data_IF_288351911791
#
_entry.id   IF_288351911791
#
_cell.length_a   1.000
_cell.length_b   1.000
_cell.length_c   1.000
_cell.angle_alpha   90.00
_cell.angle_beta   90.00
_cell.angle_gamma   90.00
#
_symmetry.space_group_name_H-M   'P 1'
#
loop_
_entity.id
_entity.type
_entity.pdbx_description
1 polymer ?
#
# COMPACT_ATOMS: atom_id res chain seq x y z
N UNK A 1 33.64 79.91 -2.16
CA UNK A 1 34.36 78.53 -1.93
C UNK A 1 33.67 77.44 -3.38
N UNK A 2 34.02 77.35 -3.93
CA UNK A 2 33.87 76.39 -5.03
C UNK A 2 34.08 75.22 -5.13
N UNK A 3 33.29 74.15 -4.51
CA UNK A 3 33.78 73.07 -4.41
C UNK A 3 34.07 72.15 -5.68
N UNK A 4 34.71 71.40 -5.76
CA UNK A 4 35.55 70.76 -6.71
C UNK A 4 34.47 69.78 -6.96
N UNK A 5 34.12 69.75 -8.70
CA UNK A 5 33.36 69.31 -8.77
C UNK A 5 33.86 67.26 -9.25
N UNK A 6 32.93 66.21 -8.44
CA UNK A 6 33.78 65.20 -8.43
C UNK A 6 34.22 64.77 -10.50
N UNK A 7 35.50 64.25 -10.35
CA UNK A 7 35.87 63.73 -11.40
C UNK A 7 35.00 63.04 -12.47
N UNK A 8 34.20 61.84 -11.62
CA UNK A 8 33.23 61.12 -12.68
C UNK A 8 31.90 62.05 -12.75
N UNK A 9 31.47 63.16 -12.51
CA UNK A 9 30.29 64.10 -12.45
C UNK A 9 29.51 64.27 -14.22
N UNK A 10 31.29 64.14 -14.93
CA UNK A 10 30.60 64.38 -16.52
C UNK A 10 30.50 63.17 -17.01
N UNK A 11 31.26 61.63 -16.75
CA UNK A 11 31.04 60.55 -16.93
C UNK A 11 29.59 60.15 -16.50
N UNK A 12 29.13 60.45 -15.44
CA UNK A 12 27.61 60.45 -14.85
C UNK A 12 26.71 60.95 -15.71
N UNK A 13 27.14 61.99 -15.93
CA UNK A 13 25.77 62.54 -17.36
C UNK A 13 25.58 62.73 -18.19
N UNK A 14 26.97 61.72 -18.88
CA UNK A 14 27.16 61.33 -20.06
C UNK A 14 26.35 59.55 -20.35
N UNK A 15 26.12 58.90 -19.02
CA UNK A 15 25.56 57.40 -19.28
C UNK A 15 24.34 57.58 -18.42
N UNK A 16 23.42 58.66 -18.27
CA UNK A 16 21.92 58.98 -17.59
C UNK A 16 21.28 58.84 -19.02
N UNK A 17 21.58 59.14 -19.95
CA UNK A 17 20.70 59.03 -21.20
C UNK A 17 20.61 57.38 -21.87
N UNK A 18 21.81 56.93 -21.78
CA UNK A 18 21.68 55.56 -22.44
C UNK A 18 21.00 54.33 -21.39
N UNK A 19 21.79 55.06 -19.88
CA UNK A 19 20.51 54.18 -18.93
C UNK A 19 19.06 54.42 -18.75
N UNK A 20 18.78 55.36 -19.28
CA UNK A 20 17.19 55.60 -19.21
C UNK A 20 16.71 54.76 -20.38
N UNK A 21 17.07 54.98 -21.56
CA UNK A 21 16.95 54.43 -22.60
C UNK A 21 17.23 53.07 -22.37
N UNK A 22 17.78 52.02 -21.85
CA UNK A 22 18.40 50.71 -21.41
C UNK A 22 17.17 50.74 -20.38
N UNK A 23 17.20 51.13 -19.42
CA UNK A 23 15.75 51.15 -18.34
C UNK A 23 14.30 50.71 -19.19
N UNK A 24 14.14 51.37 -20.57
CA UNK A 24 13.56 51.63 -20.81
C UNK A 24 12.58 50.48 -21.76
N UNK A 25 13.67 50.20 -22.69
CA UNK A 25 14.08 48.79 -23.26
C UNK A 25 13.98 47.61 -21.91
N UNK A 26 14.29 47.74 -21.26
CA UNK A 26 14.15 46.38 -19.83
C UNK A 26 12.84 46.15 -19.86
N UNK A 27 12.18 46.68 -20.24
CA UNK A 27 10.49 47.25 -19.87
C UNK A 27 10.15 45.79 -21.07
N UNK A 28 10.62 45.60 -22.03
CA UNK A 28 10.08 45.14 -23.48
C UNK A 28 10.49 44.11 -23.31
N UNK A 29 11.90 43.51 -22.82
CA UNK A 29 12.26 42.24 -23.08
C UNK A 29 11.22 41.11 -22.39
N UNK A 30 11.31 40.28 -22.93
CA UNK A 30 10.01 39.18 -22.61
C UNK A 30 10.85 38.47 -21.31
N UNK A 31 10.23 37.87 -20.32
CA UNK A 31 10.76 37.41 -18.91
C UNK A 31 10.51 36.02 -19.46
N UNK A 32 11.25 34.94 -19.02
CA UNK A 32 11.47 33.67 -19.08
C UNK A 32 9.87 33.28 -18.46
N UNK A 33 9.48 32.53 -19.19
CA UNK A 33 8.03 31.54 -19.34
C UNK A 33 8.33 30.90 -17.91
N UNK A 34 7.10 31.09 -16.93
CA UNK A 34 7.00 30.49 -15.82
C UNK A 34 6.36 28.56 -16.17
N UNK A 35 7.24 28.31 -15.83
CA UNK A 35 6.50 26.94 -15.89
C UNK A 35 6.66 25.97 -14.66
N UNK A 36 5.31 25.78 -14.14
CA UNK A 36 4.84 25.18 -12.58
C UNK A 36 4.51 23.66 -13.27
N UNK A 37 5.27 22.29 -12.84
CA UNK A 37 4.75 21.20 -13.07
C UNK A 37 3.61 20.98 -12.57
N UNK A 38 2.91 20.12 -14.08
CA UNK A 38 1.74 20.07 -13.94
C UNK A 38 1.06 18.81 -13.38
N UNK A 39 1.96 17.97 -12.96
CA UNK A 39 1.86 17.22 -11.99
C UNK A 39 1.22 17.51 -10.39
N UNK A 40 2.36 18.54 -9.85
CA UNK A 40 2.44 19.10 -8.74
C UNK A 40 0.73 19.95 -8.32
N UNK A 41 -0.03 20.05 -9.34
CA UNK A 41 -0.95 21.20 -9.54
C UNK A 41 -2.13 20.37 -9.51
N UNK A 42 -1.84 18.77 -10.58
CA UNK A 42 -3.44 17.80 -9.92
C UNK A 42 -2.76 17.41 -8.90
N UNK A 43 -2.20 16.65 -8.02
CA UNK A 43 -1.65 16.10 -6.83
C UNK A 43 -2.63 16.93 -6.11
N UNK A 44 -1.97 18.46 -6.16
CA UNK A 44 -3.02 19.27 -4.98
C UNK A 44 -4.34 19.30 -4.74
N UNK A 45 -4.73 18.81 -6.25
CA UNK A 45 -6.01 18.62 -6.30
C UNK A 45 -7.02 17.51 -5.95
N UNK A 46 -6.28 16.74 -5.75
CA UNK A 46 -6.40 14.95 -5.38
C UNK A 46 -6.54 15.08 -3.69
N UNK A 47 -5.40 15.75 -3.80
CA UNK A 47 -5.16 16.11 -1.90
C UNK A 47 -6.18 16.66 -1.61
N UNK A 48 -6.51 17.85 -2.15
CA UNK A 48 -7.71 18.78 -1.57
C UNK A 48 -9.54 18.03 -1.22
N UNK A 49 -9.36 16.44 -2.64
CA UNK A 49 -10.36 16.03 -2.62
C UNK A 49 -10.53 15.08 -1.10
N UNK A 50 -9.15 14.44 -0.91
CA UNK A 50 -8.78 13.35 -0.31
C UNK A 50 -9.12 13.65 1.44
N UNK A 51 -8.53 15.30 1.57
CA UNK A 51 -8.85 15.73 2.49
C UNK A 51 -10.19 16.14 3.13
N UNK A 52 -11.31 16.73 2.09
CA UNK A 52 -11.99 16.74 2.03
C UNK A 52 -13.02 15.63 2.48
N UNK A 53 -12.95 14.60 1.97
CA UNK A 53 -13.63 13.41 2.23
C UNK A 53 -13.22 13.03 3.60
N UNK A 54 -11.82 12.95 4.00
CA UNK A 54 -11.52 12.06 5.46
C UNK A 54 -12.03 12.87 6.62
N UNK A 55 -12.08 14.55 6.41
CA UNK A 55 -12.78 15.64 7.59
C UNK A 55 -14.48 14.89 7.35
N UNK A 56 -14.93 14.80 5.84
CA UNK A 56 -16.73 14.81 6.54
C UNK A 56 -16.87 13.10 7.21
N UNK A 57 -16.06 11.86 6.30
CA UNK A 57 -16.13 11.06 7.31
C UNK A 57 -15.64 10.64 8.99
N UNK A 58 -14.57 12.14 9.66
CA UNK A 58 -14.90 12.26 10.67
C UNK A 58 -15.97 13.00 11.13
N UNK A 59 -16.43 13.54 10.73
CA UNK A 59 -17.66 14.88 11.22
C UNK A 59 -18.94 13.24 11.18
N UNK A 60 -19.03 13.13 10.16
CA UNK A 60 -20.14 11.58 10.10
C UNK A 60 -19.93 10.19 10.75
N UNK A 61 -18.56 10.35 11.43
CA UNK A 61 -18.81 9.64 12.67
C UNK A 61 -18.98 10.09 14.13
N UNK A 62 -18.74 11.10 14.15
CA UNK A 62 -19.05 12.12 15.66
C UNK A 62 -20.66 12.30 15.60
N UNK A 63 -21.43 12.45 14.43
CA UNK A 63 -22.39 12.39 14.16
C UNK A 63 -23.42 11.26 14.16
N UNK A 64 -22.63 9.92 14.27
CA UNK A 64 -23.22 8.88 14.05
C UNK A 64 -24.15 8.47 15.36
N UNK A 65 -23.88 9.19 16.77
CA UNK A 65 -24.55 8.94 18.03
C UNK A 65 -26.15 9.74 18.25
N UNK A 66 -25.98 10.14 17.26
CA UNK A 66 -27.26 11.55 17.16
C UNK A 66 -28.18 10.17 16.21
N UNK A 67 -29.56 10.72 16.31
CA UNK A 67 -30.54 10.09 15.08
C UNK A 67 -30.38 10.30 13.96
N UNK A 68 -30.39 9.22 13.48
CA UNK A 68 -30.03 9.25 11.67
C UNK A 68 -30.72 10.05 10.96
N UNK A 69 -31.87 10.38 11.05
CA UNK A 69 -33.11 11.40 10.82
C UNK A 69 -32.37 12.97 10.57
N UNK A 70 -31.89 13.15 11.11
CA UNK A 70 -31.22 14.71 11.59
C UNK A 70 -29.65 14.41 10.63
N UNK A 71 -29.01 13.64 10.64
CA UNK A 71 -27.91 13.44 9.86
C UNK A 71 -28.01 13.74 8.77
N UNK A 72 -29.54 13.22 8.29
CA UNK A 72 -29.62 13.50 6.59
C UNK A 72 -30.69 14.62 6.13
N UNK A 73 -31.29 15.37 7.19
CA UNK A 73 -31.08 16.82 6.67
C UNK A 73 -30.08 17.42 6.27
N UNK A 74 -29.03 17.71 7.67
CA UNK A 74 -28.49 18.70 7.77
C UNK A 74 -27.29 18.27 7.08
N UNK A 75 -27.27 16.94 6.36
CA UNK A 75 -26.25 16.55 5.17
C UNK A 75 -25.21 17.84 4.59
N UNK A 76 -26.04 18.38 3.80
CA UNK A 76 -25.34 19.44 2.71
C UNK A 76 -25.56 20.90 3.52
N UNK A 77 -25.81 21.14 4.68
CA UNK A 77 -25.62 22.16 5.46
C UNK A 77 -24.38 22.06 6.29
N UNK A 78 -24.28 20.87 6.95
CA UNK A 78 -22.67 20.71 7.22
C UNK A 78 -21.53 20.87 6.89
N UNK A 79 -21.89 20.06 5.21
CA UNK A 79 -20.51 20.13 4.47
C UNK A 79 -20.57 21.21 3.86
N UNK A 80 -21.43 22.31 3.77
CA UNK A 80 -21.16 24.07 3.23
C UNK A 80 -20.48 24.25 4.77
N UNK A 81 -21.11 24.08 5.43
CA UNK A 81 -20.10 24.43 6.51
C UNK A 81 -19.02 24.28 6.51
N UNK A 82 -18.55 22.77 6.56
CA UNK A 82 -17.03 22.31 6.24
C UNK A 82 -16.00 22.77 5.03
N UNK A 83 -16.92 23.11 4.26
CA UNK A 83 -15.99 23.56 3.29
C UNK A 83 -15.78 25.25 2.94
N UNK A 84 -17.10 25.66 3.72
CA UNK A 84 -16.51 27.25 4.01
C UNK A 84 -15.20 27.66 5.03
N UNK A 85 -15.58 26.98 6.28
CA UNK A 85 -14.61 26.73 7.27
C UNK A 85 -12.97 26.84 6.70
N UNK A 86 -12.54 25.70 5.86
CA UNK A 86 -12.02 25.07 5.06
C UNK A 86 -11.63 26.16 3.88
N UNK A 87 -12.41 26.76 3.03
CA UNK A 87 -12.01 27.77 2.54
C UNK A 87 -11.83 28.92 2.90
N UNK A 88 -12.05 29.57 4.25
CA UNK A 88 -11.88 30.79 5.15
C UNK A 88 -10.47 30.60 5.68
N UNK A 89 -10.10 29.68 6.08
CA UNK A 89 -9.11 29.34 6.82
C UNK A 89 -7.62 28.98 5.45
N UNK A 90 -8.42 28.06 4.58
CA UNK A 90 -6.71 28.17 3.49
C UNK A 90 -6.78 29.16 2.62
N UNK A 91 -7.96 29.52 1.51
CA UNK A 91 -7.51 30.37 0.39
C UNK A 91 -7.95 32.10 0.60
N UNK A 92 -8.79 31.95 1.60
CA UNK A 92 -8.47 33.78 2.14
C UNK A 92 -8.00 33.91 3.04
N UNK A 93 -7.10 33.49 3.81
CA UNK A 93 -5.92 33.24 5.00
C UNK A 93 -5.01 33.32 4.16
N UNK A 94 -4.49 32.16 3.74
CA UNK A 94 -3.26 31.11 3.17
C UNK A 94 -3.00 32.19 1.47
N UNK A 95 -4.31 32.19 0.72
CA UNK A 95 -4.12 32.48 -0.48
C UNK A 95 -3.73 31.05 -1.68
N UNK A 96 -4.09 30.37 -1.06
CA UNK A 96 -3.53 28.93 -1.68
C UNK A 96 -4.72 27.33 -0.72
N UNK A 97 -5.14 26.47 -1.85
CA UNK A 97 -5.54 25.38 -1.14
C UNK A 97 -4.46 24.52 -0.03
N UNK A 98 -5.23 23.84 0.81
CA UNK A 98 -4.53 23.40 1.50
C UNK A 98 -3.52 21.57 0.56
N UNK A 99 -3.96 21.08 -0.07
CA UNK A 99 -3.11 20.65 -1.10
C UNK A 99 -2.18 21.16 -1.95
N UNK A 100 -2.33 22.69 -2.26
CA UNK A 100 -1.72 23.28 -2.73
C UNK A 100 -0.26 23.78 -2.18
N UNK A 101 -1.06 24.21 -0.93
CA UNK A 101 0.17 24.70 0.05
C UNK A 101 1.04 23.31 0.53
N UNK A 102 0.52 22.10 0.98
CA UNK A 102 1.63 20.83 0.92
C UNK A 102 2.06 20.46 -0.53
N UNK A 103 1.58 20.85 -1.74
CA UNK A 103 2.73 21.30 -2.79
C UNK A 103 3.54 22.26 -3.43
N UNK A 104 3.72 23.37 -2.66
CA UNK A 104 4.44 24.30 -2.36
C UNK A 104 4.13 25.14 -3.11
N UNK A 105 2.50 25.64 -3.57
CA UNK A 105 1.89 26.20 -4.84
C UNK A 105 1.17 27.55 -4.29
N UNK A 106 0.90 28.53 -4.81
CA UNK A 106 -0.11 29.76 -4.35
C UNK A 106 -0.78 30.34 -5.22
N UNK A 107 -1.76 30.95 -5.06
CA UNK A 107 -2.24 31.35 -6.07
C UNK A 107 -1.74 32.80 -6.27
N UNK A 108 -2.01 33.15 -7.42
CA UNK A 108 -1.36 34.68 -7.64
C UNK A 108 -2.26 35.10 -9.03
N UNK A 109 -2.33 36.52 -9.01
CA UNK A 109 -3.31 37.52 -9.85
C UNK A 109 -2.77 37.63 -11.13
N UNK A 110 -2.70 36.68 -12.24
CA UNK A 110 -2.38 37.39 -13.76
C UNK A 110 -2.85 38.30 -14.63
N UNK A 111 -3.76 38.98 -13.45
CA UNK A 111 -4.39 40.42 -14.67
C UNK A 111 -3.94 41.04 -14.27
N UNK A 112 -3.66 41.09 -13.11
CA UNK A 112 -2.52 42.47 -12.87
C UNK A 112 -0.50 42.48 -13.30
N UNK A 113 -0.67 40.73 -13.54
CA UNK A 113 0.84 40.73 -14.19
C UNK A 113 0.52 40.70 -15.88
N UNK A 114 -0.53 41.87 -16.36
CA UNK A 114 -0.66 41.34 -18.05
C UNK A 114 0.06 42.93 -18.04
N UNK A 115 0.98 43.56 -18.02
CA UNK A 115 1.91 44.37 -18.53
C UNK A 115 3.11 43.87 -18.77
N UNK A 116 3.51 44.35 -19.81
CA UNK A 116 4.95 44.26 -20.46
C UNK A 116 6.65 43.79 -19.35
N UNK A 117 5.88 43.83 -17.97
CA UNK A 117 6.32 43.16 -16.99
C UNK A 117 6.29 42.15 -16.59
N UNK A 118 5.82 41.07 -17.47
CA UNK A 118 6.10 39.59 -16.37
C UNK A 118 7.43 39.38 -15.32
N UNK A 119 7.48 39.98 -14.51
CA UNK A 119 9.02 39.73 -13.84
C UNK A 119 8.56 38.78 -12.64
N UNK A 120 9.14 37.74 -13.19
CA UNK A 120 9.37 36.61 -12.32
C UNK A 120 9.45 37.11 -10.71
N UNK A 121 10.53 38.02 -10.68
CA UNK A 121 10.46 38.68 -9.30
C UNK A 121 9.83 39.49 -8.53
N UNK A 122 8.30 39.76 -8.92
CA UNK A 122 7.06 40.09 -8.26
C UNK A 122 5.91 39.80 -7.58
N UNK A 123 5.50 38.66 -6.93
CA UNK A 123 4.05 38.42 -7.17
C UNK A 123 3.12 39.02 -6.24
N UNK A 124 2.22 39.25 -7.31
CA UNK A 124 0.97 39.60 -6.71
C UNK A 124 -0.08 39.02 -6.29
N UNK A 125 -0.91 39.29 -4.49
CA UNK A 125 -2.05 38.49 -3.71
C UNK A 125 -2.87 38.49 -4.66
N UNK A 126 -3.62 37.80 -4.32
CA UNK A 126 -5.28 37.66 -5.40
C UNK A 126 -6.09 39.05 -4.43
N UNK A 127 -6.86 39.41 -5.61
CA UNK A 127 -7.82 40.43 -4.94
C UNK A 127 -8.84 40.27 -3.92
N UNK A 128 -9.42 40.51 -2.98
CA UNK A 128 -10.44 40.45 -2.14
C UNK A 128 -11.64 39.83 -2.74
N UNK A 129 -11.80 40.81 -3.87
CA UNK A 129 -12.99 40.18 -4.99
C UNK A 129 -12.81 38.89 -6.00
N UNK A 130 -11.32 38.86 -5.91
CA UNK A 130 -10.75 36.98 -6.60
C UNK A 130 -11.34 35.97 -5.73
N UNK A 131 -11.27 36.40 -4.55
CA UNK A 131 -10.91 35.40 -3.55
C UNK A 131 -12.57 35.30 -2.99
N UNK A 132 -13.55 36.13 -2.97
CA UNK A 132 -14.95 35.81 -2.61
C UNK A 132 -15.42 35.50 -3.75
N UNK A 133 -15.35 35.82 -4.89
CA UNK A 133 -16.04 35.19 -6.29
C UNK A 133 -15.58 33.89 -6.36
N UNK A 134 -14.39 33.60 -6.29
CA UNK A 134 -13.84 31.76 -6.24
C UNK A 134 -14.43 31.26 -5.29
N UNK A 135 -14.75 31.62 -3.98
CA UNK A 135 -15.28 31.18 -2.33
C UNK A 135 -16.98 30.74 -2.96
N UNK A 136 -17.27 32.16 -3.58
CA UNK A 136 -18.56 31.92 -3.63
C UNK A 136 -19.48 30.95 -4.68
N UNK A 137 -18.45 30.79 -5.98
CA UNK A 137 -18.76 30.12 -7.26
C UNK A 137 -18.19 28.05 -6.75
N UNK A 138 -17.42 28.17 -5.75
CA UNK A 138 -16.78 26.93 -5.36
C UNK A 138 -17.69 26.34 -4.35
N UNK A 139 -17.60 26.94 -3.02
CA UNK A 139 -18.20 26.69 -1.73
C UNK A 139 -19.81 26.87 -2.18
N UNK A 140 -20.17 27.96 -2.08
CA UNK A 140 -21.68 28.33 -2.64
C UNK A 140 -22.37 27.70 -4.03
N UNK A 141 -21.94 27.49 -5.43
CA UNK A 141 -22.09 26.38 -6.38
C UNK A 141 -22.83 25.42 -6.12
N UNK A 142 -21.06 24.32 -5.29
CA UNK A 142 -21.66 23.26 -5.17
C UNK A 142 -23.05 22.85 -4.64
N UNK A 143 -23.40 23.82 -3.44
CA UNK A 143 -24.34 23.60 -2.24
C UNK A 143 -25.81 24.27 -2.97
N UNK A 144 -25.90 25.11 -4.22
CA UNK A 144 -26.35 25.42 -4.53
C UNK A 144 -27.41 24.52 -5.89
N UNK A 145 -26.46 23.40 -6.10
CA UNK A 145 -26.83 22.31 -7.11
C UNK A 145 -26.93 21.50 -6.29
N UNK A 146 -26.59 21.06 -5.09
CA UNK A 146 -27.05 19.81 -4.32
C UNK A 146 -28.39 19.98 -3.61
N UNK A 147 -28.90 21.63 -3.63
CA UNK A 147 -30.24 21.45 -3.19
C UNK A 147 -31.33 21.40 -4.04
N UNK A 148 -30.32 22.26 -5.27
CA UNK A 148 -31.19 21.89 -6.53
C UNK A 148 -32.11 20.27 -6.89
N UNK A 149 -30.74 19.67 -7.27
CA UNK A 149 -30.78 18.55 -7.22
C UNK A 149 -32.05 17.65 -6.65
N UNK A 150 -31.76 18.40 -4.93
CA UNK A 150 -32.55 17.47 -4.41
C UNK A 150 -34.14 18.04 -4.26
N UNK A 151 -34.38 19.33 -4.92
CA UNK A 151 -35.80 19.66 -4.92
C UNK A 151 -36.16 19.04 -6.29
N UNK A 152 -35.45 19.00 -7.18
CA UNK A 152 -35.67 18.23 -8.32
C UNK A 152 -36.02 17.06 -8.55
N UNK A 153 -35.44 16.45 -7.73
CA UNK A 153 -35.33 14.75 -7.49
C UNK A 153 -36.88 14.75 -6.52
N UNK A 154 -37.25 15.57 -5.91
CA UNK A 154 -38.34 15.72 -4.79
C UNK A 154 -39.41 15.79 -5.39
N UNK A 155 -39.35 16.39 -6.13
CA UNK A 155 -40.76 16.87 -7.54
C UNK A 155 -40.84 16.37 -8.01
N UNK A 156 -39.91 15.37 -8.80
CA UNK A 156 -40.06 14.36 -10.07
C UNK A 156 -39.93 15.49 -11.83
N UNK A 157 -39.14 16.37 -11.48
CA UNK A 157 -39.37 17.15 -12.98
C UNK A 157 -38.94 16.83 -14.00
N UNK A 158 -38.21 15.27 -13.99
CA UNK A 158 -38.07 14.76 -15.07
C UNK A 158 -38.80 13.72 -15.38
N UNK A 159 -40.80 13.79 -14.71
CA UNK A 159 -41.47 12.94 -14.93
C UNK A 159 -42.78 13.79 -15.60
N UNK A 160 -43.00 15.98 -15.78
CA UNK A 160 -43.79 16.23 -15.53
C UNK A 160 -43.97 16.09 -17.15
N UNK A 161 -45.32 16.95 -17.66
CA UNK A 161 -45.49 17.41 -19.39
C UNK A 161 -44.83 17.68 -20.02
N UNK A 162 -44.15 18.13 -21.16
CA UNK A 162 -43.55 19.07 -21.58
C UNK A 162 -43.80 20.72 -21.66
N UNK A 163 -45.27 21.55 -21.64
CA UNK A 163 -45.53 22.39 -21.21
C UNK A 163 -45.41 23.34 -20.57
N UNK A 164 -45.08 22.60 -19.12
CA UNK A 164 -44.68 22.87 -17.95
C UNK A 164 -43.26 23.85 -17.60
N UNK A 165 -43.21 24.94 -16.97
CA UNK A 165 -41.79 25.31 -17.31
C UNK A 165 -40.99 25.06 -16.12
N UNK A 166 -41.65 23.81 -15.72
CA UNK A 166 -40.54 23.11 -14.38
C UNK A 166 -39.56 22.41 -15.40
N UNK A 167 -40.10 21.80 -16.38
CA UNK A 167 -39.51 20.62 -17.29
C UNK A 167 -38.63 21.37 -18.33
N UNK A 168 -38.90 22.63 -19.33
CA UNK A 168 -38.08 23.49 -19.84
C UNK A 168 -36.52 23.90 -18.49
N UNK A 169 -37.18 24.19 -17.55
CA UNK A 169 -35.44 24.78 -16.71
C UNK A 169 -35.11 23.30 -16.02
N UNK A 170 -35.46 22.13 -15.83
CA UNK A 170 -35.22 21.25 -15.91
C UNK A 170 -33.75 20.49 -16.99
N UNK A 171 -34.54 20.92 -18.33
CA UNK A 171 -33.86 20.28 -19.73
C UNK A 171 -32.45 21.42 -19.46
N UNK A 172 -32.80 23.32 -19.25
CA UNK A 172 -32.20 23.90 -19.46
C UNK A 172 -30.86 23.67 -18.26
N UNK A 173 -31.24 23.41 -17.00
CA UNK A 173 -30.25 22.98 -16.51
C UNK A 173 -29.28 21.93 -16.47
N UNK A 174 -29.86 20.29 -17.21
CA UNK A 174 -29.15 19.48 -17.54
C UNK A 174 -28.41 19.83 -19.23
N UNK A 175 -28.64 20.45 -19.89
CA UNK A 175 -28.34 21.32 -21.68
C UNK A 175 -27.30 22.25 -20.83
N UNK A 176 -27.33 22.29 -19.96
CA UNK A 176 -26.01 23.42 -18.78
C UNK A 176 -24.82 22.57 -18.78
N UNK A 177 -25.10 21.61 -18.19
CA UNK A 177 -24.38 20.71 -16.89
C UNK A 177 -23.33 19.76 -18.55
N UNK A 178 -24.18 19.68 -19.38
CA UNK A 178 -23.51 18.58 -20.41
C UNK A 178 -22.33 20.09 -21.44
N UNK A 179 -22.68 21.27 -21.56
CA UNK A 179 -21.98 21.97 -21.88
C UNK A 179 -20.90 22.65 -21.40
N UNK A 180 -21.41 22.22 -19.51
CA UNK A 180 -20.00 22.78 -18.86
C UNK A 180 -19.23 21.76 -19.06
N UNK A 181 -19.38 20.55 -18.81
CA UNK A 181 -18.56 19.32 -19.22
C UNK A 181 -17.83 19.56 -20.42
N UNK A 182 -18.60 19.54 -21.90
CA UNK A 182 -17.67 19.91 -22.44
C UNK A 182 -16.51 20.72 -22.80
N UNK A 183 -17.14 22.22 -22.03
CA UNK A 183 -15.88 23.32 -22.00
C UNK A 183 -14.75 23.05 -20.65
N UNK A 184 -15.10 22.19 -19.77
CA UNK A 184 -14.36 21.80 -18.78
C UNK A 184 -13.04 21.29 -19.34
N UNK A 185 -13.66 20.43 -20.06
CA UNK A 185 -12.55 19.24 -21.42
C UNK A 185 -11.68 20.18 -21.91
N UNK A 186 -12.60 20.38 -22.57
CA UNK A 186 -11.61 21.68 -23.36
C UNK A 186 -10.63 22.49 -22.72
N UNK A 187 -10.99 22.70 -21.50
CA UNK A 187 -10.46 23.54 -20.82
C UNK A 187 -9.33 22.72 -20.34
N UNK A 188 -9.32 21.27 -19.50
CA UNK A 188 -8.41 20.67 -19.06
C UNK A 188 -7.65 20.07 -20.09
N UNK A 189 -7.83 19.89 -21.61
CA UNK A 189 -6.72 19.84 -22.78
C UNK A 189 -6.27 21.27 -22.92
N UNK A 190 -6.65 22.10 -22.79
CA UNK A 190 -5.73 23.59 -22.66
C UNK A 190 -4.60 23.38 -21.49
N UNK A 191 -4.57 23.05 -20.61
CA UNK A 191 -3.66 22.62 -19.00
C UNK A 191 -3.08 21.92 -19.80
N UNK A 192 -3.21 20.65 -20.09
CA UNK A 192 -2.31 19.44 -20.61
C UNK A 192 -1.60 20.34 -21.13
N UNK A 193 -1.60 20.96 -22.54
CA UNK A 193 -1.06 21.91 -23.77
C UNK A 193 0.52 22.77 -22.57
N UNK A 194 -0.48 24.03 -22.12
CA UNK A 194 0.33 25.23 -21.47
C UNK A 194 -0.01 24.86 -20.23
N UNK A 195 -0.33 24.19 -18.97
CA UNK A 195 0.11 24.32 -17.97
C UNK A 195 -0.22 25.41 -16.91
N UNK A 196 -1.49 26.18 -17.01
CA UNK A 196 -1.55 27.49 -16.72
C UNK A 196 -2.92 27.23 -15.61
N UNK A 197 -4.02 26.77 -16.21
CA UNK A 197 -5.04 27.21 -15.38
C UNK A 197 -6.18 25.49 -15.55
N UNK A 198 -6.22 25.16 -14.45
CA UNK A 198 -6.91 23.89 -14.30
C UNK A 198 -8.35 23.98 -14.05
N UNK A 199 -9.11 24.75 -13.46
CA UNK A 199 -10.23 24.92 -14.20
C UNK A 199 -10.67 26.26 -14.87
N UNK A 200 -12.16 26.09 -15.24
CA UNK A 200 -12.67 27.12 -15.84
C UNK A 200 -13.16 28.45 -14.84
N UNK A 201 -13.18 28.07 -13.66
CA UNK A 201 -13.13 29.26 -12.78
C UNK A 201 -12.07 30.16 -12.46
N UNK A 202 -10.93 29.43 -12.26
CA UNK A 202 -9.81 29.84 -12.30
C UNK A 202 -9.57 30.71 -13.33
N UNK A 203 -9.85 30.45 -15.18
CA UNK A 203 -9.44 31.15 -16.31
C UNK A 203 -10.38 32.01 -16.06
N UNK A 204 -11.22 32.08 -15.83
CA UNK A 204 -12.44 33.47 -15.94
C UNK A 204 -12.17 34.83 -14.83
N UNK A 205 -10.93 34.12 -13.68
CA UNK A 205 -11.07 34.27 -12.47
C UNK A 205 -9.57 35.08 -12.41
N UNK A 206 -8.27 34.57 -13.80
CA UNK A 206 -7.53 34.66 -13.85
C UNK A 206 -6.44 34.12 -12.81
N UNK A 207 -6.75 33.70 -12.28
CA UNK A 207 -5.98 32.80 -11.28
C UNK A 207 -4.96 31.46 -11.55
N UNK A 208 -4.04 31.69 -10.84
CA UNK A 208 -2.48 30.89 -11.51
C UNK A 208 -1.85 30.58 -10.74
N UNK A 209 -1.75 28.98 -10.47
CA UNK A 209 -0.82 28.25 -9.36
C UNK A 209 0.27 28.79 -9.47
N UNK A 210 1.52 28.89 -8.60
CA UNK A 210 3.01 29.58 -8.93
C UNK A 210 3.57 28.90 -7.49
N UNK A 211 4.40 28.65 -7.28
CA UNK A 211 5.80 28.19 -6.79
C UNK A 211 5.80 28.81 -5.12
N UNK A 212 5.04 28.91 -4.00
CA UNK A 212 5.56 30.24 -2.75
C UNK A 212 6.81 30.12 -2.73
N UNK A 213 7.65 29.29 -2.58
CA UNK A 213 9.06 29.10 -2.85
C UNK A 213 9.87 28.29 -3.41
N UNK A 214 10.60 29.18 -4.53
CA UNK A 214 11.20 28.98 -5.50
C UNK A 214 12.70 28.11 -5.22
N UNK A 215 12.97 28.22 -4.03
CA UNK A 215 14.23 27.26 -3.27
C UNK A 215 13.80 26.11 -3.10
N UNK A 216 13.23 26.03 -2.28
CA UNK A 216 12.34 24.87 -2.23
C UNK A 216 12.80 23.66 -3.09
N UNK A 217 13.73 22.79 -2.86
CA UNK A 217 14.05 21.47 -3.47
C UNK A 217 12.97 20.36 -3.28
N UNK A 218 12.39 20.33 -4.24
CA UNK A 218 11.07 19.71 -4.81
C UNK A 218 11.51 17.86 -4.24
N UNK A 219 10.65 17.95 -2.54
CA UNK A 219 10.56 16.66 -2.22
C UNK A 219 9.16 16.24 -2.71
N UNK A 220 9.36 15.72 -4.11
CA UNK A 220 8.30 15.06 -4.30
C UNK A 220 8.16 13.78 -3.21
N UNK A 221 7.05 13.91 -2.26
CA UNK A 221 6.57 12.88 -0.93
C UNK A 221 7.07 10.72 -2.18
N UNK A 222 8.33 10.91 -2.05
CA UNK A 222 8.39 9.54 -2.16
C UNK A 222 9.52 8.91 -1.19
N UNK A 223 8.96 9.66 0.07
CA UNK A 223 8.79 8.96 0.88
C UNK A 223 7.76 7.88 1.08
N UNK A 224 6.56 8.11 0.78
CA UNK A 224 5.48 7.04 1.21
C UNK A 224 6.04 5.78 -0.36
N UNK A 225 6.28 6.36 -1.53
CA UNK A 225 6.52 5.42 -2.60
C UNK A 225 7.70 4.22 -2.09
N UNK A 226 8.64 5.20 -1.77
CA UNK A 226 9.63 4.30 -1.51
C UNK A 226 9.88 3.71 -0.16
N UNK A 227 8.71 4.32 0.88
CA UNK A 227 8.14 3.04 1.82
C UNK A 227 7.61 1.57 1.45
N UNK A 228 6.95 1.96 0.51
CA UNK A 228 5.97 0.82 -0.32
C UNK A 228 7.11 0.05 -0.70
N UNK A 229 8.03 0.55 -1.90
CA UNK A 229 8.92 -0.17 -2.39
C UNK A 229 9.78 -1.04 -1.96
N UNK A 230 10.21 -0.75 -0.24
CA UNK A 230 10.86 -1.10 0.52
C UNK A 230 10.05 -2.62 0.87
N UNK A 231 8.95 -2.19 1.90
CA UNK A 231 8.21 -3.25 2.26
C UNK A 231 7.88 -3.83 1.29
N UNK A 232 7.41 -3.88 0.35
CA UNK A 232 7.46 -4.69 -0.87
C UNK A 232 8.51 -5.91 -0.86
N UNK A 233 9.93 -5.63 -1.51
CA UNK A 233 11.12 -5.52 -2.01
C UNK A 233 10.94 -6.23 -0.17
N UNK A 234 11.28 -6.35 0.77
CA UNK A 234 11.65 -6.65 1.66
C UNK A 234 10.67 -8.34 2.27
N UNK A 235 9.14 -7.83 1.86
CA UNK A 235 8.48 -9.10 2.22
C UNK A 235 8.81 -10.01 0.63
N UNK A 236 9.37 -9.77 -0.08
CA UNK A 236 9.60 -10.79 -1.55
C UNK A 236 10.35 -11.05 -1.24
N UNK A 237 11.50 -10.72 -0.52
CA UNK A 237 13.23 -11.39 0.24
C UNK A 237 12.82 -11.85 0.96
N UNK A 238 11.78 -11.98 2.18
CA UNK A 238 11.17 -12.77 3.06
C UNK A 238 10.62 -14.12 2.35
N UNK A 239 9.74 -13.62 1.85
CA UNK A 239 9.27 -14.98 0.92
C UNK A 239 10.16 -15.73 0.53
N UNK A 240 11.28 -15.32 -0.08
CA UNK A 240 12.63 -16.57 -0.33
C UNK A 240 13.11 -16.96 0.44
N UNK A 241 13.44 -16.55 1.86
CA UNK A 241 14.05 -16.87 3.01
C UNK A 241 13.59 -17.75 3.95
N UNK A 242 12.09 -17.87 3.77
CA UNK A 242 10.64 -18.48 4.31
C UNK A 242 10.97 -20.43 4.14
N UNK A 243 11.51 -20.43 3.09
CA UNK A 243 11.54 -22.07 2.68
C UNK A 243 13.16 -22.04 2.86
N UNK A 244 13.95 -21.53 3.72
CA UNK A 244 15.47 -21.72 3.89
C UNK A 244 15.38 -22.02 5.33
N UNK A 245 14.53 -21.28 6.37
CA UNK A 245 14.55 -21.45 7.82
C UNK A 245 13.76 -22.42 8.28
N UNK A 246 14.55 -23.58 8.10
CA UNK A 246 14.20 -25.00 9.20
C UNK A 246 13.39 -24.41 10.45
N UNK A 247 12.17 -23.90 10.47
CA UNK A 247 11.32 -23.48 11.87
C UNK A 247 11.64 -24.22 13.07
N UNK A 248 11.57 -25.48 12.56
CA UNK A 248 11.98 -26.57 14.12
C UNK A 248 13.38 -26.34 14.24
N UNK A 249 14.10 -26.21 14.01
CA UNK A 249 15.76 -25.61 14.40
C UNK A 249 15.41 -24.50 14.67
N UNK A 250 14.86 -23.25 14.34
CA UNK A 250 14.65 -22.10 15.19
C UNK A 250 13.89 -21.91 16.11
N UNK A 251 13.01 -22.68 16.38
CA UNK A 251 12.29 -22.95 17.41
C UNK A 251 12.76 -23.92 18.70
N UNK A 252 13.47 -24.39 19.04
CA UNK A 252 14.42 -25.67 19.31
C UNK A 252 15.30 -24.56 19.99
N UNK A 253 16.02 -23.36 19.54
CA UNK A 253 16.85 -22.43 19.36
C UNK A 253 16.47 -21.59 20.53
N UNK A 254 15.35 -20.91 20.05
CA UNK A 254 14.60 -20.09 20.66
C UNK A 254 14.03 -20.48 22.34
N UNK A 255 13.32 -21.47 22.23
CA UNK A 255 13.10 -22.33 22.92
C UNK A 255 13.82 -22.15 24.25
N UNK A 256 15.23 -22.88 23.64
CA UNK A 256 16.32 -22.96 24.84
C UNK A 256 16.52 -21.91 25.04
N UNK A 257 16.35 -20.51 24.50
CA UNK A 257 16.78 -19.61 24.88
C UNK A 257 16.01 -18.89 26.06
N UNK A 258 15.08 -18.65 25.39
CA UNK A 258 13.32 -18.34 26.26
C UNK A 258 13.21 -18.84 27.49
N UNK A 259 13.28 -20.23 27.27
CA UNK A 259 12.62 -21.11 28.88
C UNK A 259 14.28 -21.71 29.50
N UNK A 260 14.20 -21.31 30.80
CA UNK A 260 14.69 -22.54 31.88
C UNK A 260 14.32 -23.82 31.53
N UNK A 261 15.82 -24.23 31.42
CA UNK A 261 15.68 -25.96 31.22
C UNK A 261 15.07 -26.52 32.12
N UNK A 262 14.43 -26.53 33.40
CA UNK A 262 13.42 -27.03 34.11
C UNK A 262 11.91 -27.03 33.69
N UNK A 263 11.55 -26.60 32.69
CA UNK A 263 10.22 -26.55 32.25
C UNK A 263 10.60 -27.49 30.71
N UNK A 264 11.27 -27.69 30.49
CA UNK A 264 12.09 -28.20 28.92
C UNK A 264 11.54 -29.63 28.96
N UNK A 265 11.89 -30.45 30.46
CA UNK A 265 11.81 -31.82 30.88
C UNK A 265 10.30 -32.52 30.78
N UNK A 266 9.41 -32.06 30.47
CA UNK A 266 8.17 -32.47 30.25
C UNK A 266 8.12 -34.15 29.72
N UNK A 267 8.37 -35.01 30.80
CA UNK A 267 8.31 -36.34 31.02
C UNK A 267 6.93 -37.08 30.78
N UNK A 268 6.20 -36.34 30.16
CA UNK A 268 4.64 -37.10 29.88
C UNK A 268 4.78 -38.41 28.16
N UNK A 269 6.47 -38.34 27.62
CA UNK A 269 6.58 -39.21 27.01
C UNK A 269 7.68 -40.08 27.02
N UNK A 270 8.15 -40.01 28.36
CA UNK A 270 8.99 -41.07 28.97
C UNK A 270 8.24 -42.63 29.22
N UNK A 271 7.11 -41.88 30.23
CA UNK A 271 6.17 -43.02 30.73
C UNK A 271 5.57 -44.10 30.01
N UNK A 272 5.39 -43.69 28.72
CA UNK A 272 4.45 -44.24 27.40
C UNK A 272 4.89 -45.86 27.49
N UNK A 273 4.27 -46.49 27.42
CA UNK A 273 4.22 -48.16 27.20
C UNK A 273 5.11 -48.85 25.90
N UNK A 274 5.98 -49.46 26.15
CA UNK A 274 6.84 -50.10 25.49
C UNK A 274 6.38 -50.40 23.47
N UNK A 275 4.68 -50.67 24.39
CA UNK A 275 4.22 -50.70 21.90
C UNK A 275 3.75 -49.87 21.67
N UNK A 276 4.09 -48.74 22.27
CA UNK A 276 3.53 -47.20 21.68
C UNK A 276 4.16 -46.41 21.10
N UNK A 277 4.32 -45.82 19.47
CA UNK A 277 5.41 -45.19 19.20
C UNK A 277 5.09 -43.76 19.53
N UNK A 278 6.05 -43.22 20.45
CA UNK A 278 6.16 -41.67 20.70
C UNK A 278 6.09 -40.91 19.98
N UNK A 279 6.32 -40.75 18.56
CA UNK A 279 6.01 -40.14 17.39
C UNK A 279 4.74 -40.02 17.07
N UNK A 280 4.32 -41.02 16.59
CA UNK A 280 2.78 -41.21 16.67
C UNK A 280 1.90 -41.07 17.42
N UNK A 281 2.21 -41.06 18.57
CA UNK A 281 1.52 -40.41 19.66
C UNK A 281 1.43 -38.84 20.23
N UNK A 282 2.31 -38.26 19.32
CA UNK A 282 2.80 -36.86 19.69
C UNK A 282 2.09 -35.79 18.13
N UNK A 283 2.28 -37.15 17.47
CA UNK A 283 1.64 -36.42 16.41
C UNK A 283 -0.11 -36.28 16.36
N UNK A 284 -0.43 -37.87 17.16
CA UNK A 284 -1.91 -37.67 17.10
C UNK A 284 -2.54 -36.66 18.15
N UNK A 285 -1.69 -36.29 19.46
CA UNK A 285 -1.94 -35.22 19.84
C UNK A 285 -1.58 -33.94 19.75
N UNK A 286 -1.21 -33.20 18.71
CA UNK A 286 -0.86 -32.21 18.10
C UNK A 286 -2.19 -32.08 16.96
N UNK A 287 -2.98 -33.07 16.57
CA UNK A 287 -3.64 -32.65 15.67
C UNK A 287 -5.39 -32.84 15.78
N UNK A 288 -5.60 -31.95 16.83
CA UNK A 288 -6.81 -32.39 17.88
C UNK A 288 -8.06 -31.31 17.16
N UNK A 289 -8.21 -31.18 16.39
CA UNK A 289 -9.13 -29.84 15.61
C UNK A 289 -10.28 -30.95 14.17
N UNK A 290 -9.80 -32.20 14.10
CA UNK A 290 -10.65 -33.18 12.81
C UNK A 290 -11.08 -34.39 13.74
N UNK A 291 -12.37 -34.71 14.19
CA UNK A 291 -12.50 -35.80 14.62
C UNK A 291 -12.94 -37.04 13.58
N UNK A 292 -12.53 -37.81 13.02
CA UNK A 292 -12.36 -38.88 11.80
C UNK A 292 -11.47 -39.80 11.35
N UNK A 293 -9.79 -39.23 11.50
CA UNK A 293 -8.47 -40.01 11.83
C UNK A 293 -7.96 -40.48 12.44
N UNK A 294 -7.98 -41.50 13.54
CA UNK A 294 -6.99 -42.40 14.48
C UNK A 294 -6.18 -42.56 14.01
N UNK A 295 -4.81 -41.96 13.82
CA UNK A 295 -3.73 -42.83 13.47
C UNK A 295 -3.75 -44.19 14.50
N UNK A 296 -3.44 -45.24 14.28
CA UNK A 296 -3.33 -46.08 15.40
C UNK A 296 -1.45 -45.44 16.00
N UNK A 297 -1.39 -44.95 17.38
CA UNK A 297 -0.06 -45.01 18.12
C UNK A 297 0.63 -46.52 18.23
N UNK A 298 0.05 -47.84 17.75
CA UNK A 298 0.66 -49.06 17.85
C UNK A 298 1.92 -49.12 17.08
N UNK A 299 3.21 -49.42 17.37
CA UNK A 299 4.57 -49.51 16.22
C UNK A 299 4.16 -50.43 15.11
N UNK A 300 4.50 -49.72 14.20
CA UNK A 300 4.19 -50.52 12.55
C UNK A 300 5.56 -50.69 12.46
N UNK A 301 5.90 -51.81 12.43
CA UNK A 301 7.97 -52.26 11.68
C UNK A 301 8.41 -51.87 12.54
N UNK A 302 8.89 -52.78 13.73
CA UNK A 302 9.96 -51.97 15.25
C UNK A 302 11.16 -52.18 14.56
N UNK A 303 11.40 -50.33 14.93
CA UNK A 303 12.81 -50.07 14.93
C UNK A 303 13.11 -49.75 16.22
N UNK A 304 14.89 -50.36 16.74
CA UNK A 304 15.02 -49.65 17.79
C UNK A 304 16.54 -48.88 17.62
N UNK A 305 16.76 -47.85 18.51
CA UNK A 305 17.18 -46.88 18.63
C UNK A 305 18.75 -46.78 19.55
N UNK A 306 19.42 -46.13 19.07
CA UNK A 306 20.76 -46.75 20.05
C UNK A 306 20.89 -46.37 21.78
N UNK A 307 19.56 -45.81 22.00
CA UNK A 307 18.89 -45.56 23.40
C UNK A 307 18.30 -46.80 23.84
N UNK A 308 17.91 -47.94 23.35
CA UNK A 308 17.34 -49.16 23.52
C UNK A 308 15.77 -48.51 23.35
N UNK A 309 14.79 -47.41 22.91
CA UNK A 309 13.86 -47.23 22.41
C UNK A 309 13.46 -47.60 21.00
N UNK A 310 12.01 -47.95 21.03
CA UNK A 310 11.34 -48.70 19.88
C UNK A 310 10.18 -47.52 19.34
N UNK A 311 10.30 -47.40 17.94
CA UNK A 311 9.65 -46.87 17.33
C UNK A 311 8.99 -47.62 15.47
N UNK A 312 8.26 -46.94 14.98
CA UNK A 312 7.79 -47.38 13.88
C UNK A 312 9.03 -47.14 12.69
N UNK A 313 9.66 -47.54 11.92
CA UNK A 313 10.37 -47.50 10.62
C UNK A 313 10.45 -46.38 10.30
N UNK A 314 8.98 -46.06 9.32
CA UNK A 314 8.96 -44.70 9.08
C UNK A 314 8.90 -43.18 9.75
N UNK A 315 8.65 -43.58 11.45
CA UNK A 315 8.10 -42.31 11.94
C UNK A 315 10.04 -41.54 12.10
N UNK A 316 10.65 -42.57 12.55
CA UNK A 316 12.13 -42.71 13.11
C UNK A 316 13.01 -42.02 11.97
N UNK A 317 12.93 -43.14 10.34
CA UNK A 317 13.76 -42.76 9.73
C UNK A 317 13.29 -41.32 8.74
N UNK A 318 11.84 -40.63 9.08
CA UNK A 318 11.04 -39.29 8.89
C UNK A 318 12.19 -38.00 9.55
N UNK A 319 12.27 -38.57 10.66
CA UNK A 319 12.40 -37.58 11.58
C UNK A 319 13.85 -37.30 11.08
N UNK A 320 14.55 -38.55 11.29
CA UNK A 320 16.52 -38.55 11.09
C UNK A 320 16.37 -38.05 9.78
N UNK A 321 15.65 -37.68 8.75
CA UNK A 321 15.31 -37.27 7.37
C UNK A 321 15.32 -35.69 8.04
N UNK A 322 14.62 -35.22 8.14
CA UNK A 322 14.41 -33.62 8.46
C UNK A 322 15.07 -33.13 9.46
N UNK A 323 16.01 -33.50 10.67
CA UNK A 323 16.80 -33.12 11.57
C UNK A 323 17.79 -34.20 11.62
N UNK A 324 19.35 -33.24 11.47
CA UNK A 324 20.30 -33.93 11.44
C UNK A 324 20.89 -34.54 12.79
N UNK A 325 19.80 -33.73 13.71
CA UNK A 325 20.80 -34.06 15.06
C UNK A 325 19.30 -34.18 16.01
N UNK A 326 18.27 -35.45 15.60
CA UNK A 326 17.37 -35.58 15.81
C UNK A 326 17.56 -36.06 17.48
N UNK A 327 17.06 -35.80 18.33
CA UNK A 327 16.71 -36.61 20.04
C UNK A 327 15.61 -37.18 20.02
N UNK A 328 16.32 -38.60 21.01
CA UNK A 328 15.15 -39.83 21.05
C UNK A 328 14.04 -38.58 22.04
N UNK A 329 12.66 -39.16 22.00
CA UNK A 329 11.71 -38.16 22.80
C UNK A 329 11.30 -38.90 23.86
N UNK A 330 11.85 -40.29 24.13
CA UNK A 330 11.35 -40.42 25.16
C UNK A 330 12.81 -40.57 26.38
N UNK A 331 13.65 -39.94 25.86
CA UNK A 331 15.32 -40.25 26.67
C UNK A 331 16.10 -38.71 26.38
N UNK A 332 16.01 -37.90 25.25
CA UNK A 332 16.33 -36.55 25.35
C UNK A 332 17.92 -36.98 24.94
N UNK A 333 18.43 -38.46 24.32
CA UNK A 333 19.28 -38.65 23.71
C UNK A 333 19.57 -38.22 22.51
N UNK A 334 20.92 -37.94 21.38
CA UNK A 334 21.21 -38.13 20.58
C UNK A 334 20.75 -39.35 19.80
N UNK A 335 20.41 -39.80 18.82
CA UNK A 335 20.31 -40.77 17.98
C UNK A 335 20.67 -40.97 17.09
N UNK A 336 21.58 -41.51 16.58
CA UNK A 336 22.68 -41.99 15.40
C UNK A 336 22.47 -42.90 14.55
N UNK A 337 22.33 -44.12 15.28
CA UNK A 337 21.90 -45.61 14.65
C UNK A 337 20.42 -46.34 14.60
N UNK A 338 19.66 -46.84 13.83
CA UNK A 338 18.54 -47.60 14.54
C UNK A 338 18.63 -48.71 13.92
N UNK A 339 18.51 -49.90 14.25
CA UNK A 339 18.11 -51.18 13.71
C UNK A 339 17.38 -51.73 13.70
N UNK A 340 16.72 -52.90 13.21
CA UNK A 340 15.22 -53.45 12.97
C UNK A 340 15.31 -54.74 14.48
N UNK A 341 14.15 -54.13 14.58
CA UNK A 341 13.75 -55.28 16.10
C UNK A 341 13.15 -55.72 15.48
N UNK A 342 14.41 -57.44 16.02
CA UNK A 342 13.91 -58.71 15.95
C UNK A 342 13.77 -59.29 16.93
N UNK A 343 12.41 -59.89 17.32
CA UNK A 343 11.93 -60.62 18.43
C UNK A 343 12.65 -61.85 18.12
N UNK A 344 13.35 -62.28 19.11
CA UNK A 344 13.90 -64.07 19.16
C UNK A 344 12.90 -64.81 19.47
N UNK A 345 12.09 -65.37 18.83
CA UNK A 345 11.61 -66.42 19.41
C UNK A 345 11.63 -67.22 20.36
N UNK A 346 10.87 -68.01 21.53
CA UNK A 346 11.60 -68.85 22.41
C UNK A 346 11.63 -70.58 21.75
N UNK A 347 12.41 -70.46 20.98
CA UNK A 347 12.39 -72.38 20.86
C UNK A 347 11.87 -72.83 21.12
N UNK A 348 10.34 -73.37 21.81
CA UNK A 348 10.34 -74.55 22.24
C UNK A 348 10.84 -75.79 21.57
N UNK A 349 11.51 -77.09 22.05
CA UNK A 349 10.99 -78.44 21.63
C UNK A 349 9.74 -78.85 20.85
N UNK A 350 9.70 -80.09 20.28
CA UNK A 350 9.08 -80.56 19.52
C UNK A 350 9.29 -80.30 18.22
N UNK A 351 9.61 -80.73 16.86
CA UNK A 351 9.32 -82.25 16.71
C UNK A 351 10.94 -82.98 16.17
N UNK A 352 10.40 -84.31 16.46
CA UNK A 352 11.11 -85.35 15.83
C UNK A 352 10.61 -86.41 15.14
N UNK A 353 10.86 -86.64 14.09
CA UNK A 353 10.71 -88.08 13.40
C UNK A 353 10.18 -87.35 11.88
N UNK A 354 10.66 -87.06 11.08
CA UNK A 354 11.14 -88.24 10.45
C UNK A 354 11.97 -88.43 8.90
N UNK A 355 12.44 -89.91 8.99
CA UNK A 355 13.59 -90.27 8.20
C UNK A 355 13.11 -91.11 7.03
N UNK A 356 13.54 -90.79 5.46
CA UNK A 356 13.33 -91.27 4.42
C UNK A 356 12.97 -89.93 3.29
N UNK A 357 13.33 -90.01 2.11
CA UNK A 357 14.71 -90.58 1.29
C UNK A 357 15.30 -90.39 0.14
N UNK A 358 15.97 -90.21 -0.33
CA UNK A 358 16.77 -90.55 -2.12
C UNK A 358 16.57 -88.47 -2.51
N UNK A 359 18.32 -88.47 -2.50
CA UNK A 359 19.37 -88.45 -3.54
C UNK A 359 18.79 -87.55 -4.89
N UNK A 360 20.31 -86.99 -5.22
CA UNK A 360 20.58 -86.42 -6.38
C UNK A 360 20.16 -85.01 -6.74
N UNK A 361 20.24 -84.23 -7.29
CA UNK A 361 22.02 -84.14 -7.68
C UNK A 361 22.19 -82.62 -7.41
N UNK A 362 23.59 -82.47 -7.20
CA UNK A 362 24.43 -81.25 -7.53
C UNK A 362 24.46 -80.74 -8.84
N UNK A 363 24.27 -79.35 -9.27
CA UNK A 363 25.31 -78.72 -10.14
C UNK A 363 24.55 -77.36 -10.11
N UNK A 364 25.55 -76.18 -9.78
CA UNK A 364 26.23 -74.97 -10.54
C UNK A 364 25.62 -74.61 -11.70
N UNK A 365 25.11 -73.37 -12.02
CA UNK A 365 26.02 -72.25 -12.32
C UNK A 365 25.72 -70.54 -12.56
N UNK A 366 26.09 -70.07 -11.57
CA UNK A 366 26.43 -68.53 -11.81
C UNK A 366 26.78 -67.91 -13.02
N UNK A 367 25.97 -66.81 -13.48
CA UNK A 367 26.23 -65.52 -14.43
C UNK A 367 26.07 -65.84 -15.78
N UNK A 368 24.82 -65.17 -16.14
CA UNK A 368 25.25 -63.83 -17.06
C UNK A 368 24.09 -62.75 -16.96
N UNK A 369 25.03 -61.97 -16.78
CA UNK A 369 24.87 -60.33 -16.89
C UNK A 369 24.63 -60.05 -18.41
N UNK A 370 23.20 -59.43 -18.08
CA UNK A 370 23.22 -58.32 -19.54
C UNK A 370 23.82 -58.58 -20.85
N UNK A 371 22.26 -57.78 -21.64
CA UNK A 371 22.17 -56.61 -22.73
C UNK A 371 21.04 -57.55 -23.81
N UNK A 372 20.35 -57.15 -23.38
CA UNK A 372 19.36 -57.13 -24.69
C UNK A 372 18.36 -55.57 -24.29
N UNK A 373 19.70 -54.86 -25.34
CA UNK A 373 19.22 -53.28 -25.42
C UNK A 373 17.85 -53.13 -26.56
N UNK A 374 17.12 -52.19 -26.14
CA UNK A 374 16.41 -52.05 -27.86
C UNK A 374 15.40 -52.37 -28.35
N UNK A 375 14.22 -52.55 -27.82
CA UNK A 375 12.91 -52.02 -28.54
C UNK A 375 12.07 -50.92 -27.68
N UNK A 376 11.87 -49.74 -27.32
CA UNK A 376 11.06 -48.82 -28.05
C UNK A 376 11.20 -47.47 -27.36
N UNK A 377 11.05 -46.99 -28.93
CA UNK A 377 11.33 -45.28 -28.45
C UNK A 377 11.20 -44.71 -27.34
#
# INVERSE_FOLDING_TARGET
MNTPTPFWESDWNKVQAPLTALRRQLASFPSPPLRIMKVSQLDADLLDDELLETMKEQLWSAFSLFKPSLKERFKPELTLALNLVMYKFSIYDMGATYGSQLQNLIYRNERKHSGGLQSTATDAPLTKTQKIAFGAVTVGGQYVLERLNRIITAQGWGELPEDDLKKKAWSLIQSAGKVYRVVSLMNFLGFLYAGKYRTILERILSMRLVYAQRSSNRQASFEFLNRQMVWHAFTEFLMFMMPLINVSKLKRNVKRLLLPAALMSGNELSELPAHICAICHENNSSTTTSPGTASSTVIHNPYVTDCGHIYCYYCVKTKMMIDDEWCCLRCGKKVEAIARHVEAAPDKALEAVEAGDDKEDADQTEQDSQTLEKISK
#
